data_IF_996243906638
#
_entry.id   IF_996243906638
#
_cell.length_a   1.000
_cell.length_b   1.000
_cell.length_c   1.000
_cell.angle_alpha   90.00
_cell.angle_beta   90.00
_cell.angle_gamma   90.00
#
_symmetry.space_group_name_H-M   'P 1'
#
loop_
_entity.id
_entity.type
_entity.pdbx_description
1 polymer ?
#
# COMPACT_ATOMS: atom_id res chain seq x y z
N UNK A 1 -3.51 22.69 -9.47
CA UNK A 1 -5.41 23.03 -9.46
C UNK A 1 -5.42 24.28 -9.51
N UNK A 2 -5.19 25.11 -9.10
CA UNK A 2 -5.34 26.65 -9.65
C UNK A 2 -6.24 26.99 -10.55
N UNK A 3 -4.95 26.51 -11.90
CA UNK A 3 -5.00 26.59 -13.21
C UNK A 3 -6.06 26.06 -13.50
N UNK A 4 -6.32 25.07 -13.32
CA UNK A 4 -7.84 24.10 -13.77
C UNK A 4 -9.14 24.68 -13.35
N UNK A 5 -8.85 24.44 -12.02
CA UNK A 5 -10.08 25.01 -11.24
C UNK A 5 -10.84 26.67 -10.94
N UNK A 6 -9.62 27.57 -10.93
CA UNK A 6 -9.75 29.16 -10.97
C UNK A 6 -9.64 29.16 -9.62
N UNK A 7 -9.64 27.84 -8.83
CA UNK A 7 -9.63 28.16 -6.77
C UNK A 7 -8.12 28.38 -6.32
N UNK A 8 -8.10 29.32 -5.40
CA UNK A 8 -6.58 29.75 -4.75
C UNK A 8 -7.33 28.16 -3.64
N UNK A 9 -5.70 28.33 -3.45
CA UNK A 9 -5.83 26.90 -2.30
C UNK A 9 -4.59 27.87 -1.05
N UNK A 10 -5.01 27.96 0.33
CA UNK A 10 -4.26 27.58 1.07
C UNK A 10 -3.72 26.99 2.10
N UNK A 11 -2.90 26.71 2.46
CA UNK A 11 -2.28 25.58 3.60
C UNK A 11 -2.45 25.72 4.77
N UNK A 12 -3.29 25.19 5.40
CA UNK A 12 -3.25 25.21 6.85
C UNK A 12 -2.02 25.44 8.08
N UNK A 13 -1.88 26.48 8.63
CA UNK A 13 -0.39 26.46 9.54
C UNK A 13 -0.51 25.19 10.98
N UNK A 14 -2.15 24.73 11.00
CA UNK A 14 -1.79 23.98 11.92
C UNK A 14 -2.93 22.70 11.72
N UNK A 15 -2.83 21.43 11.95
CA UNK A 15 -3.48 20.60 12.30
C UNK A 15 -5.09 21.02 12.66
N UNK A 16 -6.22 20.59 12.06
CA UNK A 16 -7.27 20.60 12.56
C UNK A 16 -7.48 19.39 13.50
N UNK A 17 -8.43 19.55 14.65
CA UNK A 17 -8.25 18.65 16.36
C UNK A 17 -10.32 18.85 16.04
N UNK A 18 -10.93 17.85 15.96
CA UNK A 18 -12.42 17.48 15.92
C UNK A 18 -12.70 18.04 17.41
N UNK A 19 -13.77 18.91 17.06
CA UNK A 19 -14.02 19.49 18.42
C UNK A 19 -14.93 18.02 19.66
N UNK A 20 -15.90 17.04 18.78
CA UNK A 20 -16.28 15.80 19.51
C UNK A 20 -15.25 15.23 19.79
N UNK A 21 -14.64 14.90 19.33
CA UNK A 21 -13.46 13.43 19.11
C UNK A 21 -12.27 14.15 19.08
N UNK A 22 -11.71 14.64 20.38
CA UNK A 22 -9.91 15.14 20.73
C UNK A 22 -8.60 14.74 20.07
N UNK A 23 -9.40 13.02 19.96
CA UNK A 23 -7.87 12.32 19.52
C UNK A 23 -7.92 12.45 17.58
N UNK A 24 -8.86 12.66 17.37
CA UNK A 24 -8.92 12.71 15.65
C UNK A 24 -8.24 13.84 15.32
N UNK A 25 -7.23 14.23 14.44
CA UNK A 25 -6.63 15.23 13.56
C UNK A 25 -6.85 15.04 12.38
N UNK A 26 -6.19 16.03 11.81
CA UNK A 26 -6.43 16.08 10.62
C UNK A 26 -5.24 17.27 9.87
N UNK A 27 -4.27 16.98 9.15
CA UNK A 27 -3.16 17.38 8.66
C UNK A 27 -3.95 17.77 6.80
N UNK A 28 -4.21 18.95 6.84
CA UNK A 28 -4.79 19.08 4.98
C UNK A 28 -3.51 19.74 4.36
N UNK A 29 -3.65 19.43 3.30
CA UNK A 29 -2.63 19.84 2.37
C UNK A 29 -3.21 21.34 1.95
N UNK A 30 -4.60 21.19 1.74
CA UNK A 30 -5.34 22.90 1.25
C UNK A 30 -6.55 22.55 2.20
N UNK A 31 -6.96 24.28 1.74
CA UNK A 31 -8.55 24.47 1.69
C UNK A 31 -8.90 25.52 0.80
N UNK A 32 -9.25 25.16 -0.33
CA UNK A 32 -9.66 26.09 -1.44
C UNK A 32 -10.51 27.28 -1.00
N UNK A 33 -10.46 28.30 -1.43
CA UNK A 33 -11.36 29.55 -1.50
C UNK A 33 -12.78 29.33 -1.29
N UNK A 34 -13.34 28.15 -1.57
CA UNK A 34 -14.75 27.96 -1.51
C UNK A 34 -14.89 27.79 -0.47
N UNK A 35 -14.32 27.18 0.45
CA UNK A 35 -14.06 26.13 1.95
C UNK A 35 -13.87 24.61 1.59
N UNK A 36 -13.49 24.43 0.55
CA UNK A 36 -13.49 22.98 0.68
C UNK A 36 -12.03 22.11 0.65
N UNK A 37 -11.97 20.80 1.30
CA UNK A 37 -10.97 20.94 1.50
C UNK A 37 -9.52 19.98 0.05
N UNK A 38 -9.02 20.62 0.35
CA UNK A 38 -8.01 19.43 -0.88
C UNK A 38 -6.60 19.45 -0.61
N UNK A 39 -6.73 17.50 -0.85
CA UNK A 39 -5.97 16.70 -0.95
C UNK A 39 -4.59 16.46 -2.33
N UNK A 40 -3.87 16.55 -2.13
CA UNK A 40 -2.50 16.10 -3.48
C UNK A 40 -2.03 15.30 -3.20
N UNK A 41 -2.23 14.17 -4.23
CA UNK A 41 -1.40 13.23 -4.51
C UNK A 41 -0.66 12.79 -6.03
N UNK A 42 0.29 11.62 -5.62
CA UNK A 42 1.19 10.97 -6.51
C UNK A 42 1.13 10.13 -6.65
N UNK A 43 0.35 9.17 -7.89
CA UNK A 43 0.74 7.66 -8.54
C UNK A 43 1.81 7.51 -9.96
N UNK A 44 2.25 6.50 -9.43
CA UNK A 44 2.82 5.95 -10.84
C UNK A 44 1.99 5.10 -12.00
N UNK A 45 0.90 4.76 -11.34
CA UNK A 45 -0.08 4.04 -12.14
C UNK A 45 -1.84 4.69 -11.85
N UNK A 46 -2.63 4.03 -12.79
CA UNK A 46 -3.88 4.65 -12.68
C UNK A 46 -4.84 3.49 -11.97
N UNK A 47 -4.07 2.70 -11.33
CA UNK A 47 -4.94 1.69 -10.52
C UNK A 47 -6.04 2.20 -9.42
N UNK A 48 -7.03 1.63 -9.54
CA UNK A 48 -7.95 2.25 -8.48
C UNK A 48 -8.67 3.60 -8.62
N UNK A 49 -7.92 4.66 -9.43
CA UNK A 49 -8.05 5.88 -9.84
C UNK A 49 -9.65 5.69 -11.04
N UNK A 50 -10.80 6.05 -10.67
CA UNK A 50 -12.07 6.08 -11.97
C UNK A 50 -11.51 7.01 -12.96
N UNK A 51 -12.98 7.37 -13.59
CA UNK A 51 -13.14 8.32 -14.78
C UNK A 51 -12.66 9.63 -14.05
N UNK A 52 -12.40 10.28 -14.74
CA UNK A 52 -12.22 12.03 -14.48
C UNK A 52 -13.39 12.62 -13.91
N UNK A 53 -14.08 13.48 -12.60
CA UNK A 53 -15.41 13.74 -12.38
C UNK A 53 -16.07 13.08 -11.90
N UNK A 54 -15.90 11.96 -11.44
CA UNK A 54 -16.19 10.94 -10.50
C UNK A 54 -15.38 11.21 -9.43
N UNK A 55 -16.14 10.30 -7.81
CA UNK A 55 -15.40 10.40 -6.91
C UNK A 55 -14.77 9.12 -6.89
N UNK A 56 -14.61 8.24 -7.47
CA UNK A 56 -13.85 6.73 -7.86
C UNK A 56 -12.30 7.00 -7.46
N UNK A 57 -11.88 7.14 -6.28
CA UNK A 57 -10.76 7.26 -5.76
C UNK A 57 -9.99 5.89 -5.64
N UNK A 58 -8.79 5.21 -5.11
CA UNK A 58 -8.11 4.06 -4.15
C UNK A 58 -8.88 3.99 -2.69
N UNK A 59 -9.70 3.18 -2.15
CA UNK A 59 -10.24 3.37 -0.92
C UNK A 59 -9.68 3.83 0.24
N UNK A 60 -7.84 3.37 0.17
CA UNK A 60 -7.70 4.04 1.13
C UNK A 60 -7.23 5.70 1.01
N UNK A 61 -7.53 6.17 0.37
CA UNK A 61 -7.29 8.10 -0.01
C UNK A 61 -9.09 7.64 0.42
N UNK A 62 -9.91 7.28 0.11
CA UNK A 62 -11.18 7.46 0.22
C UNK A 62 -11.19 7.69 2.49
N UNK A 63 -11.26 6.52 2.57
CA UNK A 63 -11.03 6.51 3.97
C UNK A 63 -10.18 7.82 4.49
N UNK A 64 -9.28 8.22 4.08
CA UNK A 64 -8.23 9.88 4.98
C UNK A 64 -8.96 10.60 4.49
N UNK A 65 -9.68 10.69 2.92
CA UNK A 65 -10.25 11.91 2.96
C UNK A 65 -12.10 12.06 3.92
N UNK A 66 -12.48 10.99 4.10
CA UNK A 66 -13.78 10.96 4.84
C UNK A 66 -12.92 11.37 6.44
N UNK A 67 -12.01 11.06 6.74
CA UNK A 67 -11.76 11.75 8.14
C UNK A 67 -11.49 12.78 8.07
N UNK A 68 -10.99 13.38 6.91
CA UNK A 68 -10.47 14.67 7.20
C UNK A 68 -11.63 15.85 6.69
N UNK A 69 -12.77 15.11 6.25
CA UNK A 69 -13.93 15.33 6.02
C UNK A 69 -15.05 15.56 7.45
N UNK A 70 -14.68 14.55 8.30
CA UNK A 70 -15.55 14.07 9.52
C UNK A 70 -14.34 14.80 10.76
N UNK A 71 -13.28 15.16 10.31
CA UNK A 71 -13.27 16.43 11.64
C UNK A 71 -13.08 17.54 11.15
N UNK A 72 -12.77 18.37 10.03
CA UNK A 72 -13.65 19.35 9.87
C UNK A 72 -14.73 19.80 9.95
N UNK A 73 -15.95 18.91 9.38
CA UNK A 73 -17.36 19.37 9.30
C UNK A 73 -17.63 19.71 7.75
N UNK A 74 -16.58 19.94 7.07
CA UNK A 74 -16.44 20.22 5.68
C UNK A 74 -17.41 19.11 4.60
N UNK A 75 -18.13 19.47 4.02
CA UNK A 75 -19.17 18.49 2.85
C UNK A 75 -18.09 17.98 2.03
N UNK A 76 -17.18 18.75 1.61
CA UNK A 76 -16.41 18.69 0.13
C UNK A 76 -15.15 18.77 -0.12
N UNK A 77 -14.71 17.46 -0.47
CA UNK A 77 -12.97 17.27 -0.58
C UNK A 77 -12.82 17.07 -2.10
N UNK A 78 -11.76 18.09 -2.54
CA UNK A 78 -10.88 17.53 -3.65
C UNK A 78 -9.81 17.08 -4.10
N UNK A 79 -9.52 15.57 -4.53
CA UNK A 79 -8.66 14.98 -4.27
C UNK A 79 -7.62 15.05 -5.84
N UNK A 80 -6.78 15.97 -5.80
CA UNK A 80 -6.09 16.45 -6.72
C UNK A 80 -4.70 15.47 -7.08
N UNK A 81 -4.49 15.10 -8.40
CA UNK A 81 -3.53 13.40 -8.30
C UNK A 81 -2.88 13.53 -9.37
N UNK A 82 -1.59 13.37 -9.84
CA UNK A 82 -0.72 13.62 -10.48
C UNK A 82 0.04 11.94 -10.83
N UNK A 83 -0.98 11.47 -12.19
CA UNK A 83 -0.27 10.05 -12.37
C UNK A 83 0.88 10.14 -13.16
N UNK A 84 1.76 9.26 -13.64
CA UNK A 84 2.91 9.09 -13.91
C UNK A 84 3.09 10.09 -14.40
N UNK A 85 3.06 11.25 -13.93
CA UNK A 85 4.48 12.28 -13.57
C UNK A 85 3.26 13.73 -15.07
N UNK A 86 2.47 13.29 -15.52
CA UNK A 86 1.92 13.72 -16.81
C UNK A 86 0.40 13.72 -16.61
N UNK A 87 -0.59 13.08 -16.17
CA UNK A 87 -1.39 12.78 -16.16
C UNK A 87 -2.46 13.73 -14.45
N UNK A 88 -2.77 15.15 -15.01
CA UNK A 88 -3.08 15.73 -13.98
C UNK A 88 -5.12 15.07 -13.99
N UNK A 89 -5.28 14.84 -12.68
CA UNK A 89 -7.09 14.58 -12.58
C UNK A 89 -7.29 15.27 -11.47
N UNK A 90 -8.80 15.55 -11.58
CA UNK A 90 -9.08 15.76 -9.96
C UNK A 90 -10.90 15.12 -9.29
N UNK A 91 -10.74 14.56 -8.71
CA UNK A 91 -11.84 13.82 -7.96
C UNK A 91 -12.63 14.70 -7.15
N UNK A 92 -13.97 14.80 -6.67
CA UNK A 92 -15.15 15.60 -5.95
C UNK A 92 -15.39 13.87 -4.96
N UNK A 93 -15.18 14.38 -4.18
CA UNK A 93 -15.63 13.57 -2.72
C UNK A 93 -16.51 14.40 -1.94
N UNK A 94 -17.74 14.04 -2.12
CA UNK A 94 -18.72 14.25 -0.47
C UNK A 94 -18.74 13.55 0.68
N UNK A 95 -18.75 14.07 1.48
CA UNK A 95 -19.19 13.45 3.00
C UNK A 95 -20.09 12.64 2.91
N UNK A 96 -19.47 11.40 3.15
CA UNK A 96 -20.32 9.91 3.71
C UNK A 96 -21.01 9.68 4.85
N UNK A 97 -21.61 10.15 5.77
CA UNK A 97 -22.30 10.29 7.18
C UNK A 97 -22.03 8.96 7.73
N UNK A 98 -22.22 7.85 7.07
CA UNK A 98 -22.05 6.49 7.28
C UNK A 98 -20.79 5.83 7.26
N UNK A 99 -20.23 5.99 6.41
CA UNK A 99 -18.78 5.51 6.10
C UNK A 99 -18.15 6.55 7.47
N UNK A 100 -18.29 7.88 7.49
CA UNK A 100 -17.43 8.73 8.66
C UNK A 100 -17.74 8.26 9.99
N UNK A 101 -19.21 7.79 10.23
CA UNK A 101 -19.93 6.75 11.37
C UNK A 101 -18.88 5.32 12.17
N UNK A 102 -18.76 4.66 11.16
CA UNK A 102 -17.64 4.06 10.68
C UNK A 102 -16.30 3.94 11.08
N UNK A 103 -15.49 5.01 10.72
CA UNK A 103 -14.70 5.50 11.10
C UNK A 103 -14.34 6.20 12.38
N UNK A 104 -14.97 6.58 12.42
CA UNK A 104 -14.84 7.10 14.32
C UNK A 104 -15.30 6.24 15.43
N UNK A 105 -15.75 5.37 14.70
CA UNK A 105 -16.31 3.80 15.96
C UNK A 105 -14.96 3.00 15.63
N UNK A 106 -14.22 2.80 14.81
CA UNK A 106 -12.46 1.87 14.68
C UNK A 106 -11.81 2.82 15.27
N UNK A 107 -11.97 4.14 14.65
CA UNK A 107 -10.91 5.29 15.56
C UNK A 107 -10.96 5.28 16.84
N UNK A 108 -12.38 4.59 17.48
CA UNK A 108 -12.25 5.23 18.82
C UNK A 108 -11.82 4.11 19.70
N UNK A 109 -12.44 2.68 18.74
CA UNK A 109 -11.42 1.62 19.47
C UNK A 109 -9.94 1.52 19.58
N UNK A 110 -9.09 2.02 18.67
CA UNK A 110 -7.94 2.05 18.51
C UNK A 110 -7.67 2.78 19.88
N UNK A 111 -8.43 4.08 19.87
CA UNK A 111 -7.58 4.85 20.74
C UNK A 111 -7.74 4.56 21.73
N UNK A 112 -8.89 3.94 22.45
CA UNK A 112 -8.98 3.32 23.91
C UNK A 112 -8.23 2.23 23.91
N UNK A 113 -7.31 1.56 23.50
CA UNK A 113 -6.14 0.70 23.24
C UNK A 113 -4.76 1.75 23.16
N UNK A 114 -4.55 2.78 22.52
CA UNK A 114 -3.68 3.42 22.92
C UNK A 114 -3.48 4.38 24.38
N UNK A 115 -5.11 4.14 24.90
CA UNK A 115 -5.09 5.27 26.10
C UNK A 115 -4.55 3.75 27.01
N UNK A 116 -5.31 3.15 27.09
CA UNK A 116 -4.56 1.30 28.03
C UNK A 116 -3.17 1.35 27.60
N UNK A 117 -2.74 1.34 27.10
CA UNK A 117 -1.23 1.42 26.55
C UNK A 117 -1.53 -0.40 26.02
N UNK A 118 -2.46 -0.69 25.44
CA UNK A 118 -2.67 -2.02 25.20
C UNK A 118 -1.97 -2.43 24.00
N UNK A 119 -1.43 -2.94 23.41
CA UNK A 119 -0.99 -3.27 21.89
C UNK A 119 -2.28 -3.76 21.07
N UNK A 120 -2.65 -3.34 19.80
CA UNK A 120 -3.43 -4.12 19.73
C UNK A 120 -3.38 -6.23 19.06
N UNK A 121 -4.21 -6.82 19.24
CA UNK A 121 -4.13 -8.59 18.20
C UNK A 121 -2.65 -8.40 17.67
N UNK A 122 -2.46 -9.47 16.94
CA UNK A 122 -1.21 -10.13 16.23
C UNK A 122 -1.91 -10.66 14.78
N UNK A 123 -2.18 -9.79 14.02
CA UNK A 123 -3.29 -10.57 12.75
C UNK A 123 -2.06 -11.07 11.51
N UNK A 124 -0.70 -10.31 11.73
CA UNK A 124 -0.28 -11.41 10.47
C UNK A 124 1.58 -11.31 11.18
N UNK A 125 2.24 -12.39 10.26
CA UNK A 125 3.87 -12.35 10.71
C UNK A 125 4.71 -10.95 10.78
N UNK A 126 3.84 -9.56 10.06
CA UNK A 126 4.59 -8.78 10.09
C UNK A 126 4.57 -8.00 11.17
N UNK A 127 3.44 -8.03 11.66
CA UNK A 127 2.90 -6.86 13.16
C UNK A 127 3.54 -8.20 14.10
N UNK A 128 3.97 -9.31 14.36
CA UNK A 128 5.16 -9.93 14.98
C UNK A 128 6.04 -9.48 15.18
N UNK A 129 6.80 -9.42 13.53
CA UNK A 129 8.33 -8.72 13.22
C UNK A 129 8.14 -7.19 14.20
N UNK A 130 7.38 -6.80 14.24
CA UNK A 130 7.58 -5.46 14.35
C UNK A 130 7.46 -5.31 16.05
N UNK A 131 6.65 -5.74 16.71
CA UNK A 131 6.03 -5.82 18.08
C UNK A 131 7.42 -6.88 18.45
N UNK A 132 8.33 -7.46 17.90
CA UNK A 132 9.32 -8.43 18.48
C UNK A 132 10.86 -7.79 17.53
N UNK A 133 10.78 -6.49 17.48
CA UNK A 133 11.72 -6.32 16.60
C UNK A 133 13.47 -6.62 16.89
N UNK A 134 13.72 -6.71 18.19
CA UNK A 134 14.93 -7.31 18.93
C UNK A 134 14.62 -8.18 19.54
N UNK A 135 15.63 -9.01 19.11
CA UNK A 135 16.05 -10.77 19.92
C UNK A 135 17.20 -9.93 20.74
N UNK A 136 16.62 -10.67 21.94
CA UNK A 136 17.95 -10.81 23.06
C UNK A 136 18.60 -12.03 22.71
N UNK A 137 19.70 -12.15 22.31
CA UNK A 137 21.02 -12.38 22.32
C UNK A 137 21.34 -13.37 23.38
N UNK A 138 20.74 -15.00 23.32
CA UNK A 138 21.10 -16.05 23.69
C UNK A 138 19.55 -16.58 25.02
N UNK A 139 18.49 -15.54 24.70
CA UNK A 139 17.07 -16.15 25.32
C UNK A 139 16.52 -17.08 24.79
N UNK A 140 16.46 -17.63 24.79
CA UNK A 140 15.42 -19.27 24.48
C UNK A 140 14.11 -19.48 25.05
N UNK A 141 13.31 -19.77 24.77
CA UNK A 141 11.90 -19.87 25.38
C UNK A 141 11.80 -21.83 25.22
N UNK A 142 11.32 -22.38 25.84
CA UNK A 142 10.38 -23.89 26.08
C UNK A 142 9.37 -24.02 25.65
N UNK A 143 9.05 -24.81 24.30
CA UNK A 143 8.02 -24.77 23.50
C UNK A 143 7.11 -25.79 24.55
N UNK A 144 6.67 -25.67 25.55
CA UNK A 144 5.53 -25.96 26.49
C UNK A 144 4.48 -26.35 25.86
N UNK A 145 3.64 -25.56 25.41
CA UNK A 145 2.13 -25.10 24.42
C UNK A 145 1.65 -26.34 23.66
N UNK A 146 1.00 -27.05 23.15
CA UNK A 146 1.49 -28.20 22.64
C UNK A 146 0.71 -27.60 21.35
N UNK A 147 -0.69 -26.36 21.29
CA UNK A 147 -0.63 -25.71 20.47
C UNK A 147 1.05 -25.12 19.30
N UNK A 148 1.91 -24.69 19.60
CA UNK A 148 2.54 -24.17 19.28
C UNK A 148 3.84 -24.77 18.35
N UNK A 149 3.88 -26.49 19.86
CA UNK A 149 4.85 -27.70 18.67
C UNK A 149 3.80 -28.26 17.47
N UNK A 150 2.46 -28.19 17.72
CA UNK A 150 1.77 -29.00 16.50
C UNK A 150 1.86 -27.87 15.39
N UNK A 151 1.57 -26.37 15.54
CA UNK A 151 1.70 -25.36 14.29
C UNK A 151 3.79 -25.60 13.85
N UNK A 152 4.94 -25.82 15.03
CA UNK A 152 5.89 -26.04 14.19
C UNK A 152 5.72 -27.15 13.13
N UNK A 153 5.42 -28.35 13.80
CA UNK A 153 5.31 -29.00 12.69
C UNK A 153 4.50 -29.53 11.49
N UNK A 154 3.17 -29.12 11.68
CA UNK A 154 2.64 -27.94 10.45
C UNK A 154 3.09 -27.64 9.71
N UNK A 155 3.80 -26.54 10.07
CA UNK A 155 5.18 -25.46 9.49
C UNK A 155 5.95 -26.03 8.88
N UNK A 156 6.93 -27.19 9.66
CA UNK A 156 7.87 -28.11 8.50
C UNK A 156 7.17 -29.03 7.66
N UNK A 157 6.11 -29.78 7.73
CA UNK A 157 5.47 -30.28 6.89
C UNK A 157 5.26 -29.66 5.50
N UNK A 158 4.78 -28.52 5.16
CA UNK A 158 4.39 -27.27 4.50
C UNK A 158 5.60 -26.99 3.99
N UNK A 159 6.43 -26.70 4.84
CA UNK A 159 8.02 -26.41 4.30
C UNK A 159 8.35 -27.46 3.25
N UNK A 160 8.55 -29.08 3.26
CA UNK A 160 8.77 -29.97 3.01
C UNK A 160 8.06 -30.15 1.41
N UNK A 161 6.71 -30.11 1.54
CA UNK A 161 5.67 -30.17 0.65
C UNK A 161 5.82 -28.71 -0.33
N UNK A 162 6.46 -27.75 -0.19
CA UNK A 162 6.64 -26.41 -1.10
C UNK A 162 7.95 -26.89 -1.95
N UNK A 163 9.00 -27.71 -0.69
CA UNK A 163 10.28 -27.82 -2.07
C UNK A 163 9.98 -28.80 -2.78
N UNK A 164 9.26 -29.98 -2.64
CA UNK A 164 8.88 -30.92 -3.50
C UNK A 164 8.37 -30.23 -4.42
N UNK A 165 7.45 -28.99 -4.05
CA UNK A 165 6.68 -28.69 -5.34
C UNK A 165 7.31 -27.82 -6.66
N UNK A 166 8.36 -27.04 -5.46
CA UNK A 166 9.55 -25.91 -6.82
C UNK A 166 10.23 -27.14 -7.50
N UNK A 167 10.75 -28.06 -6.83
CA UNK A 167 11.58 -29.12 -7.67
C UNK A 167 11.00 -29.60 -8.79
N UNK A 168 9.67 -30.07 -9.06
CA UNK A 168 8.98 -30.50 -9.67
C UNK A 168 8.45 -29.32 -10.88
N UNK A 169 7.97 -28.02 -10.45
CA UNK A 169 8.03 -26.56 -11.07
C UNK A 169 9.01 -26.38 -12.29
N UNK A 170 10.33 -26.54 -11.46
CA UNK A 170 11.58 -26.69 -12.56
C UNK A 170 11.63 -27.44 -13.23
N UNK A 171 11.53 -28.24 -13.10
CA UNK A 171 11.12 -29.94 -13.73
C UNK A 171 10.42 -29.83 -15.15
N UNK A 172 9.14 -29.15 -15.11
CA UNK A 172 8.34 -28.53 -15.80
C UNK A 172 8.38 -27.56 -16.74
N UNK A 173 9.29 -26.67 -15.97
CA UNK A 173 10.19 -24.96 -16.72
C UNK A 173 10.72 -25.41 -17.79
N UNK A 174 12.11 -26.51 -17.43
CA UNK A 174 12.89 -26.81 -17.73
C UNK A 174 12.80 -27.66 -19.21
N UNK A 175 11.52 -28.53 -19.29
CA UNK A 175 10.98 -29.16 -20.55
C UNK A 175 10.29 -28.25 -21.34
N UNK A 176 9.49 -27.12 -20.72
CA UNK A 176 9.03 -26.10 -21.68
C UNK A 176 9.87 -25.28 -22.62
N UNK A 177 11.35 -24.66 -21.75
CA UNK A 177 12.48 -24.65 -22.52
C UNK A 177 13.06 -25.08 -23.36
N UNK A 178 13.08 -26.41 -22.74
CA UNK A 178 13.85 -27.11 -24.39
C UNK A 178 13.47 -27.18 -25.16
N UNK A 179 11.49 -27.46 -25.35
CA UNK A 179 11.05 -27.07 -26.54
C UNK A 179 10.61 -25.82 -27.10
N UNK A 180 10.65 -24.73 -26.20
CA UNK A 180 10.84 -23.52 -26.65
C UNK A 180 12.46 -23.19 -27.29
N UNK A 181 13.50 -23.42 -27.28
CA UNK A 181 14.79 -23.34 -27.46
C UNK A 181 14.61 -21.77 -27.45
N UNK A 182 15.31 -20.76 -28.84
CA UNK A 182 15.30 -19.83 -28.60
C UNK A 182 13.69 -18.85 -28.77
N UNK A 183 12.73 -19.42 -28.92
CA UNK A 183 11.60 -18.74 -29.39
C UNK A 183 11.08 -17.90 -28.44
N UNK A 184 10.29 -16.66 -28.42
CA UNK A 184 10.06 -16.14 -27.14
C UNK A 184 9.03 -16.57 -26.97
N UNK A 185 8.08 -16.98 -27.30
CA UNK A 185 6.42 -17.42 -27.03
C UNK A 185 6.21 -18.73 -27.43
N UNK A 186 5.49 -19.50 -26.82
CA UNK A 186 5.05 -20.89 -26.90
C UNK A 186 3.48 -20.42 -27.26
N UNK A 187 2.98 -21.49 -28.19
CA UNK A 187 1.55 -21.14 -28.41
C UNK A 187 0.65 -22.12 -28.53
N UNK A 188 -0.97 -21.91 -28.28
CA UNK A 188 -1.95 -23.00 -28.58
C UNK A 188 -3.11 -22.74 -28.72
N UNK A 189 -3.23 -23.13 -29.83
CA UNK A 189 -4.43 -22.54 -30.61
C UNK A 189 -4.48 -20.96 -31.07
N UNK A 190 -3.65 -20.73 -31.40
CA UNK A 190 -3.20 -18.86 -31.84
C UNK A 190 -3.04 -18.25 -30.49
N UNK A 191 -3.35 -18.91 -29.54
CA UNK A 191 -2.83 -17.93 -28.04
C UNK A 191 -1.76 -18.23 -27.46
N UNK A 192 -1.31 -17.70 -26.85
CA UNK A 192 0.21 -17.32 -26.07
C UNK A 192 0.13 -18.07 -24.75
N UNK A 193 0.55 -19.30 -24.61
CA UNK A 193 0.55 -19.99 -23.12
C UNK A 193 1.87 -20.11 -22.13
N UNK A 194 2.49 -19.67 -22.53
CA UNK A 194 4.03 -19.33 -22.11
C UNK A 194 4.86 -18.45 -22.90
N UNK A 195 5.52 -17.55 -22.23
CA UNK A 195 6.99 -16.62 -22.55
C UNK A 195 8.12 -16.63 -22.19
N UNK A 196 9.38 -16.23 -23.02
CA UNK A 196 10.35 -16.65 -22.26
C UNK A 196 11.17 -15.33 -22.86
N UNK A 197 11.77 -14.38 -21.82
CA UNK A 197 12.40 -13.26 -22.33
C UNK A 197 13.70 -13.79 -21.60
N UNK A 198 15.03 -13.85 -22.34
CA UNK A 198 16.36 -13.49 -21.64
C UNK A 198 16.62 -12.03 -20.99
N UNK A 199 16.91 -12.56 -19.42
CA UNK A 199 17.10 -11.26 -19.09
C UNK A 199 17.93 -10.33 -19.40
N UNK A 200 17.19 -9.35 -19.68
CA UNK A 200 17.99 -7.93 -19.67
C UNK A 200 19.20 -7.54 -19.07
N UNK A 201 20.54 -7.89 -19.45
CA UNK A 201 21.47 -7.73 -18.72
C UNK A 201 21.59 -6.06 -18.52
N UNK A 202 21.41 -5.59 -16.92
CA UNK A 202 21.40 -4.62 -15.75
C UNK A 202 22.73 -4.02 -16.54
N UNK A 203 22.73 -3.39 -17.32
CA UNK A 203 23.95 -2.65 -17.79
C UNK A 203 24.40 -1.61 -16.30
N UNK A 204 24.91 -1.87 -15.49
CA UNK A 204 25.52 -1.20 -14.08
C UNK A 204 26.57 -0.80 -15.01
N UNK A 205 26.65 0.77 -14.40
CA UNK A 205 28.04 1.59 -14.73
C UNK A 205 28.43 0.87 -13.85
N UNK A 206 29.65 0.80 -13.96
CA UNK A 206 31.02 0.33 -12.98
C UNK A 206 31.56 1.44 -12.57
N UNK A 207 31.51 1.89 -11.64
CA UNK A 207 31.90 3.38 -10.81
C UNK A 207 33.70 2.83 -10.67
N UNK A 208 33.52 2.10 -10.48
CA UNK A 208 35.73 1.90 -10.07
C UNK A 208 36.14 2.24 -11.64
N UNK A 209 35.60 1.28 -12.75
CA UNK A 209 36.29 1.89 -14.24
C UNK A 209 36.13 2.92 -14.36
N UNK A 210 34.86 3.75 -14.06
CA UNK A 210 34.45 5.07 -14.51
C UNK A 210 35.87 5.98 -14.31
N UNK A 211 36.31 6.10 -12.56
CA UNK A 211 36.98 6.58 -12.01
C UNK A 211 38.12 5.92 -12.38
N UNK A 212 38.50 5.05 -12.69
CA UNK A 212 39.99 4.80 -13.37
C UNK A 212 40.38 5.64 -14.31
N UNK A 213 39.47 5.41 -15.35
CA UNK A 213 38.84 5.67 -16.86
C UNK A 213 39.40 7.34 -17.19
N UNK A 214 38.74 8.34 -15.81
CA UNK A 214 38.25 9.68 -16.60
C UNK A 214 38.92 10.72 -15.25
N UNK A 215 39.33 10.23 -14.28
CA UNK A 215 39.86 11.04 -12.92
C UNK A 215 41.41 10.50 -12.76
#
# INVERSE_FOLDING_TARGET
YADKTGRTVTKPAEAFVSSKYPFMRANLDGIADDGRVVEFKTSSKSDGWGEVGTDEIPDYYMTQVQHYLAVTGVKTADVAVLIGGNDFRIYTVEADEELQALLIERESEFWALVESRTPPDLTSTKDAARRYRVATAKKAVEATAGDVVDAWTKLCAIKEQKSLLDAKEKTYQLRIMEFMQDAVSLKRDGKTIASWSAPSSRKTINSKKLKEEFL
#
